data_IF_380015391290
#
_entry.id   IF_380015391290
#
_cell.length_a   1.000
_cell.length_b   1.000
_cell.length_c   1.000
_cell.angle_alpha   90.00
_cell.angle_beta   90.00
_cell.angle_gamma   90.00
#
_symmetry.space_group_name_H-M   'P 1'
#
loop_
_entity.id
_entity.type
_entity.pdbx_description
1 polymer ?
#
# COMPACT_ATOMS: atom_id res chain seq x y z
N UNK A 1 -7.40 -3.21 1.65
CA UNK A 1 -8.37 -2.59 2.60
C UNK A 1 -8.28 -3.47 3.81
N UNK A 2 -7.78 -3.06 4.88
CA UNK A 2 -7.70 -3.58 6.43
C UNK A 2 -8.36 -2.77 7.02
N UNK A 3 -8.57 -1.70 6.81
CA UNK A 3 -9.27 -0.36 7.54
C UNK A 3 -8.75 0.79 8.27
N UNK A 4 -7.53 1.41 7.54
CA UNK A 4 -6.73 2.01 7.73
C UNK A 4 -7.04 3.35 7.96
N UNK A 5 -8.01 3.05 7.05
CA UNK A 5 -9.13 4.45 6.67
C UNK A 5 -10.52 4.72 7.88
N UNK A 6 -10.81 3.55 8.36
CA UNK A 6 -11.71 3.73 9.79
C UNK A 6 -10.74 3.80 11.20
N UNK A 7 -9.43 3.54 10.97
CA UNK A 7 -8.79 3.85 12.15
C UNK A 7 -8.50 5.11 11.83
N UNK A 8 -8.10 5.76 11.10
CA UNK A 8 -8.13 7.47 10.77
C UNK A 8 -9.15 8.07 11.01
N UNK A 9 -10.18 7.79 10.81
CA UNK A 9 -11.62 8.35 10.92
C UNK A 9 -11.57 8.40 12.72
N UNK A 10 -11.57 7.38 13.49
CA UNK A 10 -11.71 7.39 14.40
C UNK A 10 -10.55 8.53 15.55
N UNK A 11 -9.65 8.41 15.43
CA UNK A 11 -8.23 8.61 15.84
C UNK A 11 -8.41 10.45 15.67
N UNK A 12 -9.53 11.01 14.39
CA UNK A 12 -9.83 12.35 13.88
C UNK A 12 -10.88 12.68 14.91
N UNK A 13 -11.88 11.81 15.07
CA UNK A 13 -13.04 12.24 16.00
C UNK A 13 -12.48 12.36 17.40
N UNK A 14 -11.61 11.53 18.34
CA UNK A 14 -11.26 11.81 19.25
C UNK A 14 -10.36 13.08 19.26
N UNK A 15 -9.78 13.68 18.48
CA UNK A 15 -9.02 14.87 18.38
C UNK A 15 -9.69 15.81 18.21
N UNK A 16 -10.80 16.06 17.21
CA UNK A 16 -12.09 17.05 17.09
C UNK A 16 -12.87 17.17 18.64
N UNK A 17 -13.25 15.78 18.92
CA UNK A 17 -14.04 15.74 20.36
C UNK A 17 -13.16 16.52 21.75
N UNK A 18 -11.84 16.43 21.33
CA UNK A 18 -11.06 17.54 22.49
C UNK A 18 -10.87 18.67 21.95
N UNK A 19 -11.68 18.98 21.17
CA UNK A 19 -11.72 20.58 20.24
C UNK A 19 -10.82 20.82 19.74
N UNK A 20 -9.59 19.65 18.90
CA UNK A 20 -8.60 20.17 18.27
C UNK A 20 -9.02 19.54 16.86
N UNK A 21 -8.21 20.64 15.84
CA UNK A 21 -8.49 20.43 14.48
C UNK A 21 -7.46 19.25 13.83
N UNK A 22 -8.15 19.06 13.00
CA UNK A 22 -7.05 17.63 12.01
C UNK A 22 -7.08 17.88 10.29
N UNK A 23 -6.17 17.69 10.35
CA UNK A 23 -5.58 17.63 9.01
C UNK A 23 -5.50 16.67 8.24
N UNK A 24 -6.16 16.05 6.95
CA UNK A 24 -5.57 14.77 6.13
C UNK A 24 -5.15 14.90 5.00
N UNK A 25 -3.54 14.42 4.62
CA UNK A 25 -3.03 14.59 4.03
C UNK A 25 -2.82 13.72 2.85
N UNK A 26 -3.12 14.15 1.72
CA UNK A 26 -3.17 12.56 0.70
C UNK A 26 -2.46 12.70 -0.60
N UNK A 27 -1.92 11.80 -0.68
CA UNK A 27 -0.95 12.55 -2.27
C UNK A 27 -1.65 12.50 -3.76
N UNK A 28 -2.62 12.17 -3.66
CA UNK A 28 -3.38 13.30 -5.19
C UNK A 28 -5.02 13.43 -4.72
N UNK A 29 -5.25 14.26 -5.45
CA UNK A 29 -6.59 15.48 -5.69
C UNK A 29 -7.76 13.50 -5.66
N UNK A 30 -7.87 12.85 -6.32
CA UNK A 30 -8.46 11.84 -6.57
C UNK A 30 -9.10 11.10 -5.53
N UNK A 31 -7.58 10.62 -4.44
CA UNK A 31 -7.64 10.07 -2.85
C UNK A 31 -8.15 11.38 -2.06
N UNK A 32 -7.89 12.76 -2.54
CA UNK A 32 -8.60 13.72 -1.15
C UNK A 32 -9.91 13.48 -1.50
N UNK A 33 -10.24 13.44 -2.50
CA UNK A 33 -11.93 13.44 -3.02
C UNK A 33 -12.34 12.27 -2.70
N UNK A 34 -12.33 10.81 -2.61
CA UNK A 34 -12.59 9.89 -1.65
C UNK A 34 -12.54 9.74 -0.28
N UNK A 35 -11.84 10.31 0.02
CA UNK A 35 -11.94 10.05 1.51
C UNK A 35 -12.34 11.14 2.24
N UNK A 36 -12.69 12.42 1.64
CA UNK A 36 -13.42 13.14 1.88
C UNK A 36 -14.78 12.98 1.77
N UNK A 37 -15.48 12.23 0.41
CA UNK A 37 -16.71 11.42 0.88
C UNK A 37 -17.00 10.73 2.06
N UNK A 38 -15.95 9.90 2.25
CA UNK A 38 -15.99 8.70 3.47
C UNK A 38 -16.20 9.44 4.55
N UNK A 39 -15.46 10.37 4.51
CA UNK A 39 -15.51 11.26 5.95
C UNK A 39 -16.67 11.55 6.01
N UNK A 40 -17.29 12.37 5.07
CA UNK A 40 -18.87 12.96 5.28
C UNK A 40 -19.71 12.27 5.61
N UNK A 41 -19.65 11.19 4.74
CA UNK A 41 -20.35 9.72 5.14
C UNK A 41 -20.58 9.48 6.34
N UNK A 42 -19.06 9.13 7.17
CA UNK A 42 -18.74 8.71 8.65
C UNK A 42 -19.61 9.53 9.62
N UNK A 43 -19.01 10.82 8.99
CA UNK A 43 -19.62 12.17 10.33
C UNK A 43 -20.82 12.60 10.06
N UNK A 44 -21.84 12.10 9.57
CA UNK A 44 -22.95 12.50 8.92
C UNK A 44 -24.23 12.94 9.98
N UNK A 45 -23.64 11.91 11.13
CA UNK A 45 -25.01 12.35 12.08
C UNK A 45 -23.94 12.83 13.57
N UNK A 46 -22.87 13.94 13.16
CA UNK A 46 -22.03 14.54 14.01
C UNK A 46 -22.01 15.85 13.81
N UNK A 47 -21.68 17.20 14.66
CA UNK A 47 -22.10 18.40 14.32
C UNK A 47 -20.24 18.63 14.02
N UNK A 48 -19.74 18.13 12.72
CA UNK A 48 -18.32 18.18 12.41
C UNK A 48 -18.30 18.89 11.37
N UNK A 49 -17.44 20.41 11.06
CA UNK A 49 -17.28 20.63 9.74
C UNK A 49 -16.31 20.30 9.24
N UNK A 50 -16.13 19.25 8.01
CA UNK A 50 -15.53 18.77 7.31
C UNK A 50 -14.87 20.00 5.59
N UNK A 51 -14.23 20.09 5.47
CA UNK A 51 -13.80 20.68 4.05
C UNK A 51 -12.45 19.98 3.51
N UNK A 52 -12.93 20.14 2.27
CA UNK A 52 -11.60 19.18 0.64
C UNK A 52 -10.83 20.97 0.80
N UNK A 53 -10.02 20.73 0.21
CA UNK A 53 -8.91 21.79 -0.20
C UNK A 53 -7.17 21.13 -1.04
N UNK A 54 -7.87 21.30 -2.14
CA UNK A 54 -7.31 20.46 -3.81
C UNK A 54 -6.57 21.93 -4.25
N UNK A 55 -5.82 21.33 -5.30
CA UNK A 55 -5.24 22.30 -6.28
C UNK A 55 -6.92 22.44 -7.52
N UNK A 56 -7.83 21.95 -6.80
CA UNK A 56 -9.38 22.06 -8.32
C UNK A 56 -10.03 23.46 -7.46
N UNK A 57 -9.99 23.25 -5.89
CA UNK A 57 -10.60 24.18 -5.75
C UNK A 57 -10.65 25.65 -5.79
N UNK A 58 -11.32 26.42 -6.09
CA UNK A 58 -11.98 27.61 -6.78
C UNK A 58 -10.63 28.88 -5.61
N UNK A 59 -10.77 29.70 -5.91
CA UNK A 59 -9.53 30.49 -6.02
C UNK A 59 -10.85 31.30 -4.53
N UNK A 60 -11.80 31.28 -4.57
CA UNK A 60 -12.67 32.37 -3.98
C UNK A 60 -12.72 31.60 -2.34
N UNK A 61 -13.57 29.75 -3.04
CA UNK A 61 -13.58 29.02 -2.08
C UNK A 61 -12.17 28.60 -1.25
N UNK A 62 -11.00 28.56 -1.31
CA UNK A 62 -9.76 28.25 -1.40
C UNK A 62 -9.67 29.36 0.18
N UNK A 63 -10.34 30.53 -0.30
CA UNK A 63 -9.27 31.71 0.84
C UNK A 63 -10.70 31.45 1.89
N UNK A 64 -12.08 31.31 2.03
CA UNK A 64 -13.04 31.13 2.68
C UNK A 64 -12.52 29.53 3.42
N UNK A 65 -12.21 28.68 2.81
CA UNK A 65 -11.49 27.78 3.58
C UNK A 65 -10.19 28.13 4.65
N UNK A 66 -9.84 28.42 3.80
CA UNK A 66 -8.21 28.83 4.92
C UNK A 66 -8.43 30.03 6.10
N UNK A 67 -9.32 30.87 6.21
CA UNK A 67 -10.37 31.74 6.78
C UNK A 67 -10.31 30.98 7.87
N UNK A 68 -11.56 30.27 7.52
CA UNK A 68 -12.45 29.86 8.22
C UNK A 68 -11.81 28.54 9.69
N UNK A 69 -10.59 27.81 8.74
CA UNK A 69 -10.02 27.00 10.11
C UNK A 69 -9.02 27.73 10.60
N UNK A 70 -8.38 28.67 10.05
CA UNK A 70 -7.71 29.51 10.74
C UNK A 70 -8.35 30.29 12.32
N UNK A 71 -9.39 30.48 11.89
CA UNK A 71 -10.27 30.96 12.84
C UNK A 71 -11.20 29.55 13.67
N UNK A 72 -10.80 28.60 13.15
CA UNK A 72 -11.44 27.21 14.47
C UNK A 72 -12.78 26.88 14.19
N UNK A 73 -13.44 27.46 12.59
CA UNK A 73 -14.52 27.46 11.90
C UNK A 73 -14.92 26.06 11.28
N UNK A 74 -14.00 25.20 11.04
CA UNK A 74 -13.31 23.89 10.35
C UNK A 74 -12.73 22.85 11.28
N UNK A 75 -13.43 21.72 11.59
CA UNK A 75 -12.63 20.89 12.60
C UNK A 75 -11.89 19.98 11.78
N UNK A 76 -12.39 19.64 10.32
CA UNK A 76 -10.78 18.46 9.56
C UNK A 76 -10.87 19.59 8.08
N UNK A 77 -9.70 19.10 7.94
CA UNK A 77 -9.29 19.88 6.38
C UNK A 77 -8.54 18.11 5.64
N UNK A 78 -9.51 18.35 4.60
CA UNK A 78 -8.83 16.87 3.77
C UNK A 78 -8.18 17.91 2.58
N UNK A 79 -7.17 17.23 2.32
CA UNK A 79 -6.75 18.00 0.97
C UNK A 79 -4.93 16.78 0.72
N UNK A 80 -4.32 17.80 -0.24
CA UNK A 80 -2.79 17.07 -0.99
C UNK A 80 -1.66 18.19 -0.23
N UNK A 81 -0.98 18.24 -0.99
CA UNK A 81 0.49 18.84 -0.61
C UNK A 81 -0.12 20.85 -0.69
N UNK A 82 -0.72 20.69 -1.41
CA UNK A 82 -1.39 22.36 -1.35
C UNK A 82 -1.50 23.05 0.23
N UNK A 83 -2.22 21.80 0.50
CA UNK A 83 -2.46 22.55 2.42
C UNK A 83 -1.27 23.08 3.10
N UNK A 84 0.14 23.15 2.53
CA UNK A 84 0.78 23.62 2.88
C UNK A 84 1.26 24.64 2.70
N UNK A 85 1.41 25.57 1.39
CA UNK A 85 1.04 26.20 0.67
C UNK A 85 -0.27 27.43 0.32
N UNK A 86 -0.81 26.96 1.28
CA UNK A 86 -2.47 27.62 1.35
C UNK A 86 -2.01 28.75 2.03
N UNK A 87 -1.65 28.85 3.23
CA UNK A 87 -1.73 29.58 4.31
C UNK A 87 -2.40 29.48 5.21
N UNK A 88 -2.23 27.78 5.70
CA UNK A 88 -3.10 27.28 6.68
C UNK A 88 -1.92 27.54 8.18
N UNK A 89 -2.57 28.28 8.82
CA UNK A 89 -1.91 28.13 9.88
C UNK A 89 -2.61 26.65 11.10
N UNK A 90 -1.21 26.21 11.71
CA UNK A 90 -1.46 25.17 12.32
C UNK A 90 -1.50 25.11 13.91
N UNK A 91 -2.17 26.10 14.19
CA UNK A 91 -1.97 26.59 15.77
C UNK A 91 -2.78 25.90 16.59
N UNK A 92 -3.92 25.50 16.09
CA UNK A 92 -5.21 24.63 17.22
C UNK A 92 -4.86 23.37 16.18
N UNK A 93 -4.37 22.93 15.67
CA UNK A 93 -4.09 21.62 15.11
C UNK A 93 -3.67 20.32 15.90
N UNK A 94 -4.36 19.26 16.47
CA UNK A 94 -3.61 18.54 17.48
C UNK A 94 -3.08 17.24 16.61
N UNK A 95 -4.28 16.78 15.28
CA UNK A 95 -3.85 15.46 14.33
C UNK A 95 -3.58 15.91 13.48
N UNK A 96 -2.37 14.98 12.51
CA UNK A 96 -1.81 14.91 10.89
C UNK A 96 -2.22 13.85 10.76
N UNK A 97 -3.33 13.60 9.65
CA UNK A 97 -2.85 12.40 9.34
C UNK A 97 -2.43 12.41 7.83
N UNK A 98 -1.11 11.37 7.65
CA UNK A 98 -0.57 10.92 6.22
C UNK A 98 -0.86 10.07 5.52
N UNK A 99 -1.78 9.99 4.62
CA UNK A 99 -2.01 8.26 3.64
C UNK A 99 -0.92 8.57 2.81
N UNK A 100 -0.52 6.98 2.48
CA UNK A 100 0.22 6.60 1.60
C UNK A 100 1.74 7.27 1.89
N UNK A 101 2.69 7.31 3.16
CA UNK A 101 3.84 8.57 3.16
C UNK A 101 4.95 8.42 2.48
N UNK A 102 4.99 7.27 1.64
CA UNK A 102 5.93 6.58 0.48
C UNK A 102 6.13 7.62 -0.68
N UNK A 103 4.72 8.37 -1.21
CA UNK A 103 4.56 9.49 -2.04
C UNK A 103 4.48 10.35 -1.93
N UNK A 104 4.96 11.07 -1.06
CA UNK A 104 5.27 12.26 -0.74
C UNK A 104 6.95 12.46 -1.22
N UNK A 105 7.43 13.55 -1.59
CA UNK A 105 8.76 13.76 -2.13
C UNK A 105 9.66 14.34 -0.35
N UNK A 106 10.93 14.80 -0.65
CA UNK A 106 11.63 14.60 0.38
C UNK A 106 11.39 16.38 1.19
N UNK A 107 10.81 16.92 0.39
CA UNK A 107 10.52 18.15 0.82
C UNK A 107 9.40 18.09 1.85
N UNK A 108 8.25 17.38 0.97
CA UNK A 108 6.75 17.96 1.39
C UNK A 108 7.32 16.42 2.59
N UNK A 109 7.67 15.43 3.18
CA UNK A 109 8.55 14.79 4.34
C UNK A 109 8.78 16.51 5.47
N UNK A 110 10.05 16.62 4.76
CA UNK A 110 10.58 17.70 5.70
C UNK A 110 9.75 18.44 6.12
N UNK A 111 9.05 19.34 5.42
CA UNK A 111 7.87 20.21 5.76
C UNK A 111 7.07 19.63 6.86
N UNK A 112 6.62 18.29 6.81
CA UNK A 112 5.43 17.00 7.75
C UNK A 112 6.53 17.28 9.28
N UNK A 113 7.91 16.92 9.21
CA UNK A 113 8.59 16.70 10.28
C UNK A 113 8.77 17.81 11.02
N UNK A 114 8.91 19.15 10.16
CA UNK A 114 8.71 20.93 11.27
C UNK A 114 8.14 20.59 11.70
N UNK A 115 6.47 20.12 11.56
CA UNK A 115 5.29 20.33 12.17
C UNK A 115 5.28 19.15 13.45
N UNK A 116 5.47 18.04 13.59
CA UNK A 116 5.72 17.26 14.15
C UNK A 116 6.16 17.37 15.72
N UNK A 117 6.95 18.59 16.33
CA UNK A 117 7.04 19.27 17.75
C UNK A 117 5.82 19.09 18.87
N UNK A 118 4.69 19.30 17.87
CA UNK A 118 3.45 19.86 18.67
C UNK A 118 1.78 19.30 17.87
N UNK A 119 2.33 18.96 16.90
CA UNK A 119 1.24 17.73 16.58
C UNK A 119 1.41 16.45 16.04
N UNK A 120 0.36 15.84 17.08
CA UNK A 120 -0.01 13.78 16.77
C UNK A 120 0.40 13.72 15.01
N UNK A 121 1.12 12.97 14.58
CA UNK A 121 1.28 12.33 13.53
C UNK A 121 0.34 11.11 13.05
N UNK A 122 -0.47 10.83 12.62
CA UNK A 122 -0.91 9.43 12.09
C UNK A 122 -0.41 9.43 10.63
N UNK A 123 0.72 7.92 10.46
CA UNK A 123 0.76 7.78 9.16
C UNK A 123 0.33 6.15 8.85
N UNK A 124 0.06 6.29 7.56
CA UNK A 124 -1.24 5.17 7.45
C UNK A 124 -0.39 4.74 5.99
N UNK A 125 0.33 3.58 5.82
CA UNK A 125 0.92 2.91 4.84
C UNK A 125 0.27 1.67 3.97
N UNK A 126 -0.22 0.86 3.00
CA UNK A 126 -0.17 -0.40 2.70
C UNK A 126 0.91 -1.00 2.77
N UNK A 127 2.04 -0.80 2.74
CA UNK A 127 3.12 -1.09 2.43
C UNK A 127 4.23 -1.01 3.01
N UNK A 128 4.83 -0.58 4.28
CA UNK A 128 6.25 -0.20 5.25
C UNK A 128 7.14 -0.65 3.94
N UNK A 129 7.75 0.84 3.41
CA UNK A 129 8.86 0.92 2.98
C UNK A 129 10.16 0.26 3.95
N UNK A 130 11.51 0.09 3.16
CA UNK A 130 12.36 -1.01 4.21
C UNK A 130 13.27 0.13 4.74
N UNK A 131 13.26 1.75 4.55
CA UNK A 131 13.58 2.74 5.36
C UNK A 131 12.69 3.09 6.59
N UNK A 132 11.37 2.71 6.08
CA UNK A 132 10.77 2.87 7.59
C UNK A 132 10.46 1.50 8.32
N UNK A 133 10.85 0.39 7.77
CA UNK A 133 10.79 -0.92 8.17
C UNK A 133 12.03 -1.18 9.40
N UNK A 134 13.39 -0.81 9.20
CA UNK A 134 14.65 -0.26 10.11
C UNK A 134 13.92 0.58 11.22
N UNK A 135 13.33 1.90 10.89
CA UNK A 135 13.10 3.02 12.31
C UNK A 135 11.82 2.04 12.66
N UNK A 136 11.58 1.25 12.72
CA UNK A 136 10.64 0.04 13.46
C UNK A 136 11.11 -0.34 13.78
N UNK A 137 12.00 -1.36 13.81
CA UNK A 137 13.07 -2.22 14.35
C UNK A 137 13.61 -1.71 15.13
N UNK A 138 14.08 -0.68 15.08
CA UNK A 138 14.73 0.13 16.46
C UNK A 138 14.13 0.80 17.06
N UNK A 139 12.82 0.58 17.17
CA UNK A 139 12.33 1.13 18.26
C UNK A 139 12.47 2.99 17.88
N UNK A 140 12.45 3.21 17.30
CA UNK A 140 12.34 4.75 16.91
C UNK A 140 11.40 5.16 16.62
N UNK A 141 10.13 4.48 16.09
CA UNK A 141 8.68 4.94 15.75
C UNK A 141 7.82 4.03 16.25
N UNK A 142 7.04 4.06 16.66
CA UNK A 142 5.71 3.40 17.03
C UNK A 142 4.73 2.77 15.97
N UNK A 143 4.40 1.47 15.90
CA UNK A 143 3.63 1.40 14.74
C UNK A 143 2.43 -0.01 15.59
N UNK A 144 1.53 -0.12 14.75
CA UNK A 144 0.82 -1.12 14.86
C UNK A 144 0.55 -1.49 13.44
N UNK A 145 0.32 -2.95 13.35
CA UNK A 145 -0.04 -3.84 12.36
C UNK A 145 -2.14 -4.32 12.53
N UNK A 146 -2.30 -3.84 11.44
CA UNK A 146 -4.04 -4.33 11.10
C UNK A 146 -3.55 -6.11 10.60
N UNK A 147 -3.78 -7.14 11.53
CA UNK A 147 -3.88 -8.50 10.77
C UNK A 147 -4.72 -8.97 10.42
N UNK A 148 -6.36 -8.53 11.28
CA UNK A 148 -7.66 -9.14 10.99
C UNK A 148 -8.09 -8.49 9.70
N UNK A 149 -8.10 -8.80 8.74
CA UNK A 149 -9.34 -8.59 7.87
C UNK A 149 -10.78 -8.39 7.94
N UNK A 150 -11.26 -7.40 7.21
CA UNK A 150 -12.77 -7.43 7.02
C UNK A 150 -13.17 -9.14 6.97
N UNK A 151 -14.71 -9.23 7.44
CA UNK A 151 -15.05 -10.77 7.54
C UNK A 151 -15.11 -11.17 5.87
N UNK A 152 -16.13 -9.92 4.88
CA UNK A 152 -16.67 -10.87 3.58
C UNK A 152 -15.09 -10.37 3.07
N UNK A 153 -14.15 -10.30 3.00
CA UNK A 153 -12.76 -10.27 2.18
C UNK A 153 -12.52 -11.47 1.94
N UNK A 154 -12.74 -11.34 0.44
CA UNK A 154 -11.77 -12.71 0.04
C UNK A 154 -10.37 -12.59 -0.71
N UNK A 155 -9.07 -13.80 -0.48
CA UNK A 155 -7.96 -13.49 -0.70
C UNK A 155 -8.00 -13.61 -2.18
N UNK A 156 -7.50 -12.87 -3.35
CA UNK A 156 -7.23 -12.24 -4.74
C UNK A 156 -5.72 -13.96 -5.10
N UNK A 157 -6.73 -14.51 -6.40
CA UNK A 157 -6.20 -15.63 -6.95
C UNK A 157 -5.10 -15.18 -7.79
N UNK A 158 -3.79 -15.35 -7.66
CA UNK A 158 -2.94 -14.82 -7.80
C UNK A 158 -2.16 -15.45 -9.28
N UNK A 159 -2.07 -15.65 -10.59
CA UNK A 159 -1.70 -16.47 -11.75
C UNK A 159 -0.27 -15.77 -12.31
N UNK A 160 1.10 -16.61 -12.39
CA UNK A 160 2.27 -16.04 -12.95
C UNK A 160 1.87 -17.32 -14.59
N UNK A 161 1.33 -16.45 -15.30
CA UNK A 161 1.43 -16.68 -17.18
C UNK A 161 2.47 -15.74 -17.89
N UNK A 162 2.66 -16.44 -19.04
CA UNK A 162 3.12 -16.40 -20.71
C UNK A 162 2.10 -15.43 -20.86
N UNK A 163 2.33 -14.18 -21.47
CA UNK A 163 1.30 -13.46 -22.16
C UNK A 163 0.67 -14.38 -23.34
N UNK A 164 -0.88 -14.09 -23.35
CA UNK A 164 -1.25 -14.96 -24.85
C UNK A 164 -2.43 -14.08 -24.62
N UNK A 165 -2.79 -13.47 -26.47
CA UNK A 165 -4.14 -12.55 -26.22
C UNK A 165 -5.30 -13.82 -26.11
N UNK A 166 -5.28 -14.89 -26.16
CA UNK A 166 -6.30 -15.99 -25.77
C UNK A 166 -6.25 -15.86 -24.24
N UNK A 167 -5.60 -15.69 -23.48
CA UNK A 167 -5.59 -15.29 -21.90
C UNK A 167 -6.00 -14.21 -21.51
N UNK A 168 -6.08 -13.18 -22.32
CA UNK A 168 -6.30 -11.84 -21.79
C UNK A 168 -7.69 -11.91 -22.19
N UNK A 169 -8.26 -12.67 -23.22
CA UNK A 169 -9.48 -12.48 -23.70
C UNK A 169 -10.89 -13.21 -22.97
N UNK A 170 -10.16 -14.60 -22.30
CA UNK A 170 -10.67 -15.36 -21.54
C UNK A 170 -10.83 -14.68 -19.96
N UNK A 171 -9.72 -13.95 -19.31
CA UNK A 171 -9.92 -12.81 -17.63
C UNK A 171 -10.81 -12.13 -18.16
N UNK A 172 -11.02 -11.27 -19.32
CA UNK A 172 -11.48 -10.50 -19.83
C UNK A 172 -13.52 -10.83 -19.59
N UNK A 173 -13.19 -11.44 -20.57
CA UNK A 173 -14.41 -12.37 -20.73
C UNK A 173 -15.53 -12.94 -19.82
N UNK A 174 -14.44 -13.53 -18.99
CA UNK A 174 -14.91 -14.16 -17.55
C UNK A 174 -15.50 -13.03 -16.54
N UNK A 175 -14.80 -12.07 -16.39
CA UNK A 175 -15.49 -10.85 -15.70
C UNK A 175 -16.15 -10.23 -16.22
N UNK A 176 -16.52 -9.57 -17.39
CA UNK A 176 -17.93 -9.25 -18.18
C UNK A 176 -19.00 -10.32 -17.62
N UNK A 177 -19.11 -11.43 -17.68
CA UNK A 177 -20.12 -12.18 -17.75
C UNK A 177 -20.54 -12.59 -16.15
N UNK A 178 -19.61 -12.42 -14.95
CA UNK A 178 -19.71 -11.64 -13.45
C UNK A 178 -20.33 -10.46 -13.28
N UNK A 179 -20.62 -9.68 -14.43
CA UNK A 179 -21.18 -8.15 -14.19
C UNK A 179 -19.81 -7.16 -13.55
N UNK A 180 -18.64 -7.93 -13.67
CA UNK A 180 -17.35 -6.72 -13.25
C UNK A 180 -16.56 -6.34 -14.33
N UNK A 181 -15.83 -5.47 -14.02
CA UNK A 181 -14.71 -4.52 -14.60
C UNK A 181 -13.33 -4.91 -14.72
N UNK A 182 -12.54 -4.92 -15.51
CA UNK A 182 -11.36 -5.68 -15.56
C UNK A 182 -10.08 -4.29 -15.88
N UNK A 183 -8.88 -4.46 -14.95
CA UNK A 183 -7.59 -3.55 -15.10
C UNK A 183 -6.94 -3.99 -15.86
N UNK A 184 -5.87 -3.11 -16.88
CA UNK A 184 -5.15 -4.19 -17.73
C UNK A 184 -3.88 -2.99 -17.70
N UNK A 185 -2.90 -3.25 -17.12
CA UNK A 185 -1.43 -2.68 -16.47
C UNK A 185 -1.14 -2.38 -17.41
N UNK A 186 -0.52 -1.07 -18.14
CA UNK A 186 0.80 -1.52 -19.41
C UNK A 186 1.63 0.13 -19.47
N UNK A 187 2.60 -0.32 -18.68
CA UNK A 187 3.87 0.80 -18.40
C UNK A 187 4.09 1.64 -19.73
N UNK A 188 4.09 0.88 -21.06
CA UNK A 188 4.59 1.35 -21.98
C UNK A 188 3.28 2.31 -22.72
N UNK A 189 3.16 3.40 -22.65
CA UNK A 189 2.69 4.03 -23.20
C UNK A 189 1.94 4.07 -25.03
N UNK A 190 2.92 3.72 -25.16
CA UNK A 190 3.01 3.69 -26.84
C UNK A 190 2.25 2.16 -27.51
N UNK A 191 2.38 1.23 -26.34
CA UNK A 191 1.47 -0.16 -26.59
C UNK A 191 0.24 0.51 -26.29
N UNK A 192 0.11 1.23 -25.90
CA UNK A 192 -1.54 1.39 -25.28
C UNK A 192 -3.33 1.47 -26.46
N UNK A 193 -2.67 2.11 -27.76
CA UNK A 193 -3.17 2.08 -28.20
C UNK A 193 -3.69 1.36 -28.77
N UNK A 194 -2.72 0.45 -30.11
CA UNK A 194 -2.61 -1.02 -30.16
C UNK A 194 -3.37 -1.80 -29.34
N UNK A 195 -2.65 -2.41 -27.76
CA UNK A 195 -3.94 -3.01 -26.87
C UNK A 195 -4.92 -2.94 -26.80
N UNK A 196 -5.34 -1.53 -26.99
CA UNK A 196 -6.92 -1.03 -26.98
C UNK A 196 -7.59 -1.48 -28.64
N UNK A 197 -6.85 -1.27 -29.44
CA UNK A 197 -7.37 -1.74 -30.95
C UNK A 197 -7.43 -3.61 -30.79
N UNK A 198 -6.20 -4.16 -30.45
CA UNK A 198 -6.60 -5.91 -29.98
C UNK A 198 -7.90 -6.26 -29.26
N UNK A 199 -7.71 -5.40 -28.42
CA UNK A 199 -8.91 -6.08 -27.41
C UNK A 199 -10.27 -5.43 -27.92
N UNK A 200 -10.43 -4.32 -28.27
CA UNK A 200 -11.88 -4.10 -29.63
C UNK A 200 -11.90 -5.37 -30.39
N UNK A 201 -11.10 -5.71 -30.84
CA UNK A 201 -11.24 -6.97 -32.37
C UNK A 201 -11.40 -7.98 -31.61
N UNK A 202 -10.83 -8.06 -30.86
CA UNK A 202 -11.02 -9.66 -29.74
C UNK A 202 -12.49 -9.65 -29.38
N UNK A 203 -13.25 -8.36 -29.00
CA UNK A 203 -14.13 -8.53 -28.15
C UNK A 203 -14.79 -7.20 -28.52
N UNK A 204 -15.83 -7.14 -29.57
CA UNK A 204 -16.14 -5.31 -29.68
C UNK A 204 -17.09 -4.91 -29.10
N UNK A 205 -17.79 -6.00 -28.20
CA UNK A 205 -19.00 -5.38 -27.21
C UNK A 205 -18.47 -5.06 -26.05
N UNK A 206 -17.06 -4.39 -26.38
CA UNK A 206 -16.67 -3.84 -24.61
C UNK A 206 -16.06 -2.41 -24.71
N UNK A 207 -16.48 -1.50 -23.86
CA UNK A 207 -16.04 -0.35 -24.08
C UNK A 207 -15.07 -0.55 -23.27
N UNK A 208 -13.91 0.11 -23.76
CA UNK A 208 -12.53 0.26 -23.53
C UNK A 208 -11.64 1.52 -23.02
N UNK A 209 -11.61 2.12 -22.11
CA UNK A 209 -10.61 3.26 -21.62
C UNK A 209 -8.74 3.16 -21.56
N UNK A 210 -8.52 4.30 -21.81
CA UNK A 210 -6.81 4.56 -21.71
C UNK A 210 -6.86 5.76 -20.48
N UNK A 211 -6.25 5.42 -19.62
CA UNK A 211 -5.53 6.28 -18.74
C UNK A 211 -4.26 6.48 -18.21
N UNK A 212 -3.30 7.34 -18.51
CA UNK A 212 -2.08 7.68 -18.11
C UNK A 212 -1.11 8.87 -17.78
N UNK A 213 -0.67 9.12 -17.02
CA UNK A 213 0.11 10.42 -16.75
C UNK A 213 0.62 11.38 -17.93
N UNK A 214 0.53 11.07 -19.23
CA UNK A 214 0.71 12.32 -19.97
C UNK A 214 -0.72 12.84 -20.21
N UNK A 215 -2.10 12.17 -20.29
CA UNK A 215 -3.07 12.65 -20.24
C UNK A 215 -3.04 14.14 -19.68
N UNK A 216 -4.08 15.20 -20.10
CA UNK A 216 -4.29 16.11 -19.42
C UNK A 216 -5.29 15.80 -18.01
N UNK A 217 -5.39 16.45 -16.91
CA UNK A 217 -5.70 16.22 -15.41
C UNK A 217 -7.34 16.03 -16.04
N UNK A 218 -8.12 16.50 -16.53
CA UNK A 218 -9.63 16.47 -16.63
C UNK A 218 -10.17 15.02 -17.63
N UNK A 219 -9.30 14.67 -18.91
CA UNK A 219 -9.26 13.39 -19.40
C UNK A 219 -9.26 12.23 -18.40
N UNK A 220 -8.37 12.04 -17.46
CA UNK A 220 -7.85 11.41 -16.53
C UNK A 220 -9.13 11.03 -15.35
N UNK A 221 -9.33 12.67 -15.50
CA UNK A 221 -10.79 12.24 -14.47
C UNK A 221 -12.06 11.87 -14.80
N UNK A 222 -12.44 12.38 -15.90
CA UNK A 222 -13.44 11.89 -17.03
C UNK A 222 -13.14 10.09 -17.51
N UNK A 223 -12.29 9.74 -17.58
CA UNK A 223 -12.39 8.40 -17.58
C UNK A 223 -12.22 7.72 -16.84
N UNK A 224 -11.78 8.06 -15.51
CA UNK A 224 -11.93 7.25 -14.10
C UNK A 224 -13.29 7.63 -13.56
N UNK A 225 -13.74 8.29 -13.67
CA UNK A 225 -15.36 8.37 -13.64
C UNK A 225 -15.82 7.57 -14.48
N UNK A 226 -16.31 7.70 -15.68
CA UNK A 226 -16.70 6.83 -16.63
C UNK A 226 -16.17 5.22 -16.54
N UNK A 227 -14.97 5.05 -15.53
CA UNK A 227 -15.16 3.28 -14.84
C UNK A 227 -15.48 3.16 -13.91
N UNK A 228 -15.78 4.20 -12.77
CA UNK A 228 -16.28 3.97 -11.88
C UNK A 228 -17.69 3.90 -11.95
N UNK A 229 -18.41 4.63 -12.82
CA UNK A 229 -20.00 4.01 -12.90
C UNK A 229 -19.96 3.03 -13.70
N UNK A 230 -19.48 2.38 -14.21
CA UNK A 230 -19.45 1.26 -15.36
C UNK A 230 -19.46 1.76 -16.60
N UNK A 231 -19.68 2.90 -17.24
CA UNK A 231 -19.57 3.07 -18.58
C UNK A 231 -18.40 1.99 -19.02
N UNK A 232 -16.99 2.19 -18.63
CA UNK A 232 -16.27 1.47 -19.46
C UNK A 232 -15.96 0.04 -18.68
N UNK A 233 -15.87 -1.24 -19.51
CA UNK A 233 -15.78 -2.62 -18.86
C UNK A 233 -14.26 -2.85 -19.01
N UNK A 234 -12.83 -2.18 -19.30
CA UNK A 234 -12.24 -2.35 -19.41
C UNK A 234 -11.17 -0.65 -19.33
N UNK A 235 -10.09 -1.03 -18.51
CA UNK A 235 -9.27 0.33 -17.97
C UNK A 235 -7.96 -0.24 -18.39
N UNK A 236 -7.07 0.18 -19.22
CA UNK A 236 -6.31 -0.04 -19.89
C UNK A 236 -5.22 1.63 -19.09
N UNK A 237 -3.93 1.12 -18.40
CA UNK A 237 -3.49 2.30 -17.43
C UNK A 237 -1.96 1.97 -16.86
N UNK A 238 -1.50 2.70 -16.98
CA UNK A 238 -0.07 2.92 -15.85
C UNK A 238 -0.45 2.47 -14.69
N UNK A 239 0.93 2.65 -13.74
CA UNK A 239 0.49 2.56 -12.71
C UNK A 239 0.02 3.43 -11.51
N UNK A 240 -0.97 4.63 -12.87
CA UNK A 240 -1.48 5.81 -11.82
C UNK A 240 -2.58 4.90 -10.79
N UNK A 241 -3.03 3.97 -11.67
CA UNK A 241 -4.23 2.97 -10.67
C UNK A 241 -3.66 2.86 -9.53
N UNK A 242 -2.22 2.82 -9.15
CA UNK A 242 -1.63 2.30 -7.43
C UNK A 242 -2.20 4.12 -6.70
N UNK A 243 -2.75 5.12 -7.17
CA UNK A 243 -2.77 6.07 -6.56
C UNK A 243 -4.38 5.98 -5.01
N UNK A 244 -4.56 4.78 -5.33
CA UNK A 244 -5.63 4.36 -4.01
C UNK A 244 -6.89 4.81 -4.64
N UNK A 245 -7.04 4.29 -6.12
CA UNK A 245 -8.73 4.43 -6.23
C UNK A 245 -8.91 2.87 -5.71
N UNK A 246 -10.63 3.68 -5.64
CA UNK A 246 -11.36 2.17 -4.89
C UNK A 246 -12.44 2.20 -5.96
N UNK A 247 -12.63 1.01 -6.72
CA UNK A 247 -13.57 0.84 -7.54
C UNK A 247 -14.39 -0.76 -7.19
N UNK A 248 -15.30 -0.76 -6.45
CA UNK A 248 -15.68 -2.38 -6.51
C UNK A 248 -16.31 -2.82 -7.08
N UNK A 249 -16.03 -2.53 -8.74
CA UNK A 249 -16.55 -3.52 -9.34
C UNK A 249 -15.33 -3.82 -10.10
N UNK A 250 -13.89 -3.51 -10.20
CA UNK A 250 -13.34 -3.83 -10.40
C UNK A 250 -12.58 -5.12 -10.08
N UNK A 251 -13.12 -6.26 -10.07
CA UNK A 251 -12.20 -7.67 -9.47
C UNK A 251 -11.14 -8.76 -10.38
N UNK A 252 -10.94 -7.80 -11.56
CA UNK A 252 -9.79 -8.78 -12.51
C UNK A 252 -8.74 -7.91 -12.84
N UNK A 253 -7.44 -8.12 -11.96
CA UNK A 253 -6.60 -7.06 -12.90
C UNK A 253 -5.23 -7.69 -13.55
N UNK A 254 -4.87 -7.54 -14.83
CA UNK A 254 -4.18 -7.85 -15.73
C UNK A 254 -2.93 -7.13 -15.84
N UNK A 255 -1.68 -7.78 -15.40
CA UNK A 255 -0.47 -6.48 -15.64
C UNK A 255 0.27 -7.53 -16.31
N UNK A 256 0.82 -6.16 -17.42
CA UNK A 256 1.72 -6.73 -18.33
C UNK A 256 3.20 -6.30 -18.16
N UNK A 257 4.02 -7.03 -18.68
CA UNK A 257 5.44 -7.12 -18.56
C UNK A 257 5.93 -7.16 -17.34
N UNK A 258 5.00 -8.25 -16.32
CA UNK A 258 5.59 -8.28 -14.73
C UNK A 258 6.87 -8.30 -14.08
N UNK A 259 7.80 -8.53 -14.98
CA UNK A 259 9.45 -9.23 -14.44
C UNK A 259 9.70 -7.25 -14.62
N UNK A 260 9.37 -6.23 -14.83
CA UNK A 260 9.28 -4.76 -14.82
C UNK A 260 9.09 -4.10 -13.87
N UNK A 261 8.29 -4.51 -13.01
CA UNK A 261 7.70 -4.43 -11.90
C UNK A 261 8.46 -4.77 -10.46
N UNK A 262 8.62 -3.56 -9.41
CA UNK A 262 8.88 -3.77 -7.85
C UNK A 262 8.06 -4.57 -7.57
N UNK A 263 8.62 -5.93 -6.28
CA UNK A 263 8.14 -6.50 -5.49
C UNK A 263 6.42 -5.52 -4.73
N UNK A 264 7.04 -4.64 -4.51
CA UNK A 264 5.51 -3.59 -3.25
C UNK A 264 4.88 -3.28 -4.33
N UNK A 265 5.14 -2.87 -5.88
CA UNK A 265 4.38 -2.22 -6.73
C UNK A 265 3.22 -3.57 -7.13
N UNK A 266 3.86 -4.64 -7.77
CA UNK A 266 2.79 -5.44 -8.03
C UNK A 266 2.12 -6.15 -6.45
N UNK A 267 2.24 -5.61 -5.20
CA UNK A 267 1.71 -5.86 -4.26
C UNK A 267 0.52 -4.83 -4.16
N UNK A 268 1.14 -3.89 -4.37
CA UNK A 268 -0.11 -2.12 -4.55
C UNK A 268 -1.28 -2.79 -5.53
N UNK A 269 -0.65 -3.21 -6.80
CA UNK A 269 -1.41 -3.02 -7.78
C UNK A 269 -2.15 -4.53 -7.52
N UNK A 270 -1.92 -5.49 -7.17
CA UNK A 270 -2.63 -6.55 -6.93
C UNK A 270 -3.83 -6.48 -6.18
N UNK A 271 -3.82 -5.38 -4.83
CA UNK A 271 -4.46 -4.54 -3.99
C UNK A 271 -5.99 -3.58 -4.70
N UNK A 272 -5.11 -3.33 -5.59
CA UNK A 272 -6.30 -2.97 -6.52
C UNK A 272 -8.03 -3.35 -6.94
N UNK A 273 -7.77 -4.78 -6.68
CA UNK A 273 -8.86 -5.65 -6.91
C UNK A 273 -9.29 -6.46 -5.87
N UNK A 274 -10.64 -7.29 -5.94
CA UNK A 274 -11.07 -8.12 -4.88
C UNK A 274 -11.70 -7.20 -3.65
N UNK A 275 -12.26 -5.68 -3.61
CA UNK A 275 -12.82 -5.20 -2.66
C UNK A 275 -14.18 -4.96 -2.48
N UNK A 276 -14.75 -5.43 -3.06
CA UNK A 276 -16.30 -6.62 -2.85
C UNK A 276 -16.29 -8.15 -2.58
N UNK A 277 -17.55 -8.33 -1.74
CA UNK A 277 -17.85 -10.13 -1.69
C UNK A 277 -17.34 -11.01 -2.94
N UNK A 278 -16.69 -10.13 -3.94
CA UNK A 278 -16.56 -10.94 -5.25
C UNK A 278 -15.11 -11.32 -5.06
N UNK A 279 -15.06 -13.04 -5.66
CA UNK A 279 -13.52 -13.07 -6.14
C UNK A 279 -12.88 -12.53 -6.57
N UNK A 280 -11.55 -11.83 -6.46
CA UNK A 280 -10.81 -11.05 -7.07
C UNK A 280 -9.98 -12.53 -7.89
N UNK A 281 -9.12 -11.26 -8.97
CA UNK A 281 -7.94 -12.19 -9.84
C UNK A 281 -7.23 -11.12 -10.04
N UNK A 282 -5.91 -11.78 -9.98
CA UNK A 282 -4.82 -10.86 -10.50
C UNK A 282 -3.72 -11.44 -11.59
N UNK A 283 -3.58 -11.87 -12.43
CA UNK A 283 -2.87 -12.17 -13.61
C UNK A 283 -1.34 -11.02 -13.99
N UNK A 284 -0.25 -12.03 -13.62
CA UNK A 284 1.02 -11.56 -13.98
C UNK A 284 1.96 -11.98 -15.66
N UNK A 285 1.21 -11.34 -16.24
CA UNK A 285 1.79 -12.08 -17.52
C UNK A 285 3.36 -11.47 -17.93
N UNK A 286 3.89 -12.06 -18.50
CA UNK A 286 5.57 -12.19 -19.13
C UNK A 286 5.45 -12.75 -20.53
N UNK A 287 6.41 -11.90 -20.87
CA UNK A 287 6.65 -11.75 -22.61
C UNK A 287 6.92 -13.29 -22.87
N UNK A 288 8.17 -13.84 -21.93
CA UNK A 288 8.96 -15.08 -21.74
C UNK A 288 8.74 -15.44 -20.91
N UNK A 289 8.89 -17.01 -20.98
CA UNK A 289 9.65 -17.27 -19.88
C UNK A 289 11.23 -17.83 -18.73
N UNK A 290 11.56 -17.32 -19.37
CA UNK A 290 13.06 -17.29 -19.06
C UNK A 290 13.67 -15.78 -18.66
N UNK A 291 13.56 -15.68 -17.65
CA UNK A 291 13.85 -14.57 -16.83
C UNK A 291 14.87 -14.40 -16.03
N UNK A 292 15.58 -13.43 -15.60
CA UNK A 292 16.43 -12.77 -14.61
C UNK A 292 16.26 -13.56 -13.02
N UNK A 293 16.96 -14.32 -12.81
CA UNK A 293 16.97 -14.78 -11.48
C UNK A 293 15.90 -13.81 -10.24
N UNK A 294 16.62 -12.21 -10.25
CA UNK A 294 16.02 -11.17 -9.35
C UNK A 294 14.34 -11.01 -9.85
N UNK A 295 13.99 -10.88 -11.30
CA UNK A 295 13.08 -10.98 -11.53
C UNK A 295 11.84 -12.53 -11.31
N UNK A 296 12.81 -13.45 -11.45
CA UNK A 296 11.68 -14.75 -10.97
C UNK A 296 11.53 -14.67 -9.41
N UNK A 297 12.51 -13.98 -8.72
CA UNK A 297 12.24 -14.33 -7.15
C UNK A 297 11.82 -13.39 -6.73
N UNK A 298 11.01 -12.45 -7.42
CA UNK A 298 10.10 -10.94 -7.11
C UNK A 298 8.39 -12.05 -6.87
N UNK A 299 8.28 -12.42 -8.77
CA UNK A 299 7.18 -13.27 -8.79
C UNK A 299 6.86 -14.45 -8.53
N UNK A 300 7.84 -14.68 -7.95
CA UNK A 300 7.28 -16.31 -7.03
C UNK A 300 7.33 -15.26 -5.08
N UNK A 301 7.87 -14.76 -5.38
CA UNK A 301 7.59 -14.15 -3.72
C UNK A 301 6.01 -13.50 -4.27
N UNK A 302 5.14 -12.72 -4.80
CA UNK A 302 4.34 -11.87 -4.91
C UNK A 302 3.09 -13.62 -4.88
N UNK A 303 3.63 -14.66 -5.45
CA UNK A 303 2.93 -15.70 -5.55
C UNK A 303 2.87 -16.37 -4.15
N UNK A 304 3.60 -16.71 -4.06
CA UNK A 304 3.75 -17.32 -2.33
C UNK A 304 2.92 -16.65 -1.59
N UNK A 305 3.06 -15.41 -1.89
CA UNK A 305 2.73 -14.58 -0.54
C UNK A 305 1.00 -13.91 -0.66
N UNK A 306 0.30 -14.76 -1.02
CA UNK A 306 -0.74 -14.51 -1.73
C UNK A 306 -1.92 -14.40 -0.74
N UNK A 307 -1.42 -14.69 0.45
CA UNK A 307 -2.71 -14.58 2.05
C UNK A 307 -2.72 -12.85 2.12
N UNK A 308 -4.03 -12.63 2.44
CA UNK A 308 -4.37 -11.70 3.49
C UNK A 308 -3.35 -11.25 4.30
N UNK A 309 -3.10 -10.06 4.36
CA UNK A 309 -1.96 -9.34 5.76
C UNK A 309 -0.73 -9.78 5.45
N UNK A 310 -0.17 -10.32 4.05
CA UNK A 310 1.31 -10.46 4.02
C UNK A 310 1.94 -9.11 3.16
N UNK A 311 1.07 -7.87 3.19
CA UNK A 311 2.15 -6.73 3.14
C UNK A 311 3.40 -6.19 3.74
N UNK A 312 3.35 -6.91 5.34
CA UNK A 312 4.42 -6.80 5.96
C UNK A 312 5.50 -8.10 5.42
N UNK A 313 5.26 -8.99 5.03
CA UNK A 313 6.67 -10.21 4.94
C UNK A 313 6.56 -9.83 3.18
N UNK A 314 5.74 -9.27 2.19
CA UNK A 314 5.99 -8.63 1.17
C UNK A 314 7.37 -7.50 1.19
N UNK A 315 6.98 -7.00 2.35
CA UNK A 315 8.34 -5.84 2.21
C UNK A 315 9.61 -5.98 3.08
N UNK A 316 9.26 -7.35 4.35
CA UNK A 316 10.64 -7.82 3.99
C UNK A 316 11.49 -8.65 2.86
N UNK A 317 10.41 -9.54 2.32
CA UNK A 317 11.13 -10.12 1.12
C UNK A 317 11.45 -9.35 -0.28
N UNK A 318 11.44 -7.99 -0.06
CA UNK A 318 11.46 -7.00 -0.89
C UNK A 318 13.02 -6.04 -0.69
N UNK A 319 13.21 -6.25 0.48
CA UNK A 319 14.45 -5.59 1.19
C UNK A 319 15.44 -6.80 0.87
N UNK A 320 15.36 -8.69 1.38
CA UNK A 320 15.73 -9.58 1.26
C UNK A 320 16.22 -9.39 -0.45
N UNK A 321 15.33 -9.07 -0.80
CA UNK A 321 15.81 -9.63 -2.43
C UNK A 321 16.22 -7.98 -3.19
N UNK A 322 16.48 -7.02 -2.59
CA UNK A 322 17.45 -6.00 -2.97
C UNK A 322 18.85 -6.09 -2.38
N UNK A 323 18.76 -6.74 -1.78
CA UNK A 323 20.31 -6.81 -1.12
C UNK A 323 20.51 -5.98 0.11
N UNK A 324 20.81 -5.67 0.96
CA UNK A 324 20.21 -4.44 1.85
C UNK A 324 21.12 -3.14 1.87
N UNK A 325 21.84 -3.15 0.52
CA UNK A 325 23.02 -1.99 0.20
C UNK A 325 22.06 -0.94 -0.14
N UNK A 326 20.95 -0.97 -0.85
CA UNK A 326 19.91 0.58 -1.01
C UNK A 326 19.40 1.39 0.36
N UNK A 327 19.64 0.25 1.16
CA UNK A 327 18.86 1.32 2.27
C UNK A 327 19.24 2.31 2.97
N UNK A 328 21.05 2.36 3.15
CA UNK A 328 21.72 3.24 3.90
C UNK A 328 22.51 4.23 2.58
N UNK A 329 22.25 4.28 1.58
CA UNK A 329 23.06 5.06 0.40
C UNK A 329 24.45 4.08 0.48
N UNK A 330 24.96 4.91 -0.86
CA UNK A 330 26.23 4.14 -1.94
C UNK A 330 27.49 4.29 -0.99
N UNK A 331 27.48 4.68 0.12
CA UNK A 331 28.73 4.44 1.01
C UNK A 331 28.78 3.17 1.72
N UNK A 332 27.47 2.98 2.92
CA UNK A 332 27.52 1.65 3.39
C UNK A 332 26.83 0.40 3.21
N UNK A 333 26.64 0.08 1.42
CA UNK A 333 25.68 -0.77 1.02
C UNK A 333 26.84 -2.24 0.88
N UNK A 334 28.41 -1.86 1.54
CA UNK A 334 29.50 -3.20 1.54
C UNK A 334 29.48 -4.03 2.95
N UNK A 335 29.03 -3.36 3.81
CA UNK A 335 29.04 -3.75 5.27
C UNK A 335 27.81 -4.78 5.37
N UNK A 336 27.01 -4.06 4.89
CA UNK A 336 25.31 -5.05 5.33
C UNK A 336 25.20 -6.20 4.57
N UNK A 337 25.73 -6.41 3.49
CA UNK A 337 25.96 -7.59 2.82
C UNK A 337 26.86 -9.12 3.47
N UNK A 338 27.56 -8.35 4.15
CA UNK A 338 28.51 -9.15 4.76
C UNK A 338 27.98 -9.82 5.86
N UNK A 339 27.41 -8.89 7.05
CA UNK A 339 27.13 -8.76 8.36
C UNK A 339 25.58 -9.35 8.17
N UNK A 340 24.78 -9.54 6.79
CA UNK A 340 23.06 -9.66 7.31
C UNK A 340 22.20 -8.64 8.26
N UNK A 341 21.22 -8.48 7.21
CA UNK A 341 20.64 -7.57 8.36
C UNK A 341 19.71 -7.46 9.47
N UNK A 342 19.85 -8.94 9.90
CA UNK A 342 18.93 -9.48 11.39
C UNK A 342 20.41 -8.77 12.86
N UNK A 343 21.49 -9.33 12.09
CA UNK A 343 22.71 -9.03 12.71
C UNK A 343 22.78 -7.18 12.44
N UNK A 344 22.69 -6.91 11.49
CA UNK A 344 22.69 -5.58 11.66
C UNK A 344 21.17 -4.59 12.49
N UNK A 345 20.61 -4.84 12.32
CA UNK A 345 19.00 -4.48 13.71
C UNK A 345 19.69 -4.87 14.70
N UNK A 346 19.69 -5.83 14.98
CA UNK A 346 19.96 -6.62 16.82
C UNK A 346 21.31 -5.21 17.02
N UNK A 347 22.37 -5.01 16.57
CA UNK A 347 23.48 -4.13 16.72
C UNK A 347 23.10 -2.38 16.83
N UNK A 348 21.92 -2.26 15.74
CA UNK A 348 20.79 -0.88 15.55
C UNK A 348 20.32 -0.98 17.31
N UNK A 349 19.86 -1.60 17.56
CA UNK A 349 18.63 -2.12 18.57
C UNK A 349 19.84 -1.63 20.42
N UNK A 350 21.06 -2.38 20.00
CA UNK A 350 21.74 -2.41 21.66
C UNK A 350 22.47 -1.10 20.94
N UNK A 351 22.79 -0.03 20.08
CA UNK A 351 23.32 0.68 20.29
C UNK A 351 22.41 2.13 20.63
N UNK A 352 21.15 1.82 20.63
CA UNK A 352 19.74 2.87 20.87
C UNK A 352 19.49 2.38 22.47
N UNK A 353 19.03 1.04 22.58
CA UNK A 353 19.04 0.99 24.33
C UNK A 353 20.33 1.72 25.14
N UNK A 354 21.42 1.69 24.91
CA UNK A 354 22.79 2.68 25.53
C UNK A 354 22.23 3.38 25.42
N UNK A 355 22.07 4.22 24.12
CA UNK A 355 21.78 5.84 24.21
C UNK A 355 19.97 6.03 25.04
N UNK A 356 19.22 5.60 25.41
CA UNK A 356 18.17 5.32 26.03
C UNK A 356 18.21 5.16 27.81
N UNK A 357 19.36 4.67 28.04
CA UNK A 357 19.84 4.57 29.34
C UNK A 357 19.16 3.23 29.88
N UNK A 358 17.98 2.43 29.22
CA UNK A 358 17.58 1.33 29.44
C UNK A 358 18.95 0.07 29.58
N UNK A 359 18.67 0.18 31.23
CA UNK A 359 19.47 -1.30 31.06
C UNK A 359 18.98 -2.41 30.34
N UNK A 360 18.23 -2.70 29.80
CA UNK A 360 17.60 -3.91 29.71
C UNK A 360 19.14 -5.32 29.32
N UNK A 361 19.31 -6.11 29.48
CA UNK A 361 20.13 -7.21 29.74
C UNK A 361 20.03 -7.53 28.69
N UNK A 362 20.95 -7.74 27.30
CA UNK A 362 21.23 -7.98 26.18
C UNK A 362 20.88 -9.85 26.70
N UNK A 363 19.55 -10.00 26.38
CA UNK A 363 19.16 -11.72 26.14
C UNK A 363 20.30 -11.88 25.37
N UNK A 364 21.16 -12.75 25.73
CA UNK A 364 22.23 -13.33 24.80
C UNK A 364 21.20 -14.88 24.14
N UNK A 365 21.06 -14.70 22.61
CA UNK A 365 20.77 -15.78 22.41
C UNK A 365 21.62 -16.88 22.00
N UNK A 366 21.55 -17.91 22.85
CA UNK A 366 22.51 -18.90 22.21
C UNK A 366 22.33 -19.67 21.72
N UNK A 367 22.56 -20.28 20.38
CA UNK A 367 22.13 -21.09 19.55
C UNK A 367 23.48 -22.34 20.13
N UNK A 368 22.60 -23.79 20.41
CA UNK A 368 23.87 -24.88 20.57
C UNK A 368 23.14 -25.63 19.58
N UNK A 369 24.22 -25.81 18.88
CA UNK A 369 23.66 -26.69 17.35
C UNK A 369 24.50 -28.31 18.05
N UNK A 370 24.04 -29.18 18.09
CA UNK A 370 24.43 -30.45 18.48
C UNK A 370 24.56 -31.35 16.87
N UNK A 371 26.03 -31.58 16.61
CA UNK A 371 26.00 -32.29 15.90
C UNK A 371 25.66 -34.20 15.77
N UNK A 372 24.95 -34.43 16.81
CA UNK A 372 24.04 -36.04 16.97
C UNK A 372 22.75 -35.43 17.00
N UNK A 373 22.03 -37.08 16.00
CA UNK A 373 20.94 -36.88 15.50
C UNK A 373 19.72 -36.40 16.94
N UNK A 374 18.80 -35.66 17.06
CA UNK A 374 18.17 -34.74 17.60
C UNK A 374 16.64 -35.31 17.71
N UNK A 375 16.93 -36.91 17.87
CA UNK A 375 15.08 -37.83 17.88
C UNK A 375 15.14 -38.45 18.85
N UNK A 376 14.28 -38.38 19.42
CA UNK A 376 13.56 -38.82 20.61
C UNK A 376 13.83 -40.65 20.35
N UNK A 377 14.56 -40.86 21.39
CA UNK A 377 14.41 -42.55 21.59
C UNK A 377 13.04 -43.25 21.36
N UNK A 378 13.32 -44.29 20.83
CA UNK A 378 11.95 -45.00 21.32
C UNK A 378 12.15 -45.92 22.24
N UNK A 379 13.71 -46.27 22.66
CA UNK A 379 13.77 -46.65 24.12
C UNK A 379 12.82 -45.83 25.69
N UNK A 380 13.07 -44.44 25.37
CA UNK A 380 12.49 -43.34 26.43
C UNK A 380 11.11 -43.32 25.59
N UNK A 381 10.82 -43.01 24.87
CA UNK A 381 8.92 -42.90 24.17
C UNK A 381 8.69 -43.65 23.32
N UNK A 382 8.19 -45.30 23.29
CA UNK A 382 7.71 -46.21 22.52
C UNK A 382 7.01 -45.78 21.61
N UNK A 383 6.09 -45.13 21.87
CA UNK A 383 4.71 -45.02 20.87
C UNK A 383 5.15 -43.94 19.38
N UNK A 384 5.26 -44.13 18.49
CA UNK A 384 5.70 -43.36 17.39
C UNK A 384 4.83 -42.19 17.48
N UNK A 385 3.37 -41.96 17.68
CA UNK A 385 2.44 -41.24 17.78
C UNK A 385 2.55 -40.36 18.66
N UNK A 386 3.08 -40.61 20.11
CA UNK A 386 3.32 -39.64 21.11
C UNK A 386 4.75 -38.84 20.80
N UNK A 387 5.60 -39.38 19.85
CA UNK A 387 7.02 -38.74 19.39
C UNK A 387 6.48 -37.95 18.08
N UNK A 388 5.59 -38.34 17.67
CA UNK A 388 5.20 -37.03 16.31
C UNK A 388 4.27 -36.20 17.24
N UNK A 389 3.82 -35.83 18.25
CA UNK A 389 3.06 -34.78 18.88
C UNK A 389 3.53 -33.99 19.63
N UNK A 390 4.95 -34.62 20.00
CA UNK A 390 6.21 -33.53 20.53
C UNK A 390 6.96 -33.00 19.71
N UNK A 391 7.11 -33.25 18.49
CA UNK A 391 8.10 -32.64 17.55
C UNK A 391 6.87 -31.95 17.33
N UNK A 392 5.59 -31.74 16.94
CA UNK A 392 4.57 -30.80 16.56
C UNK A 392 4.63 -29.58 17.79
N UNK A 393 5.03 -30.03 18.61
CA UNK A 393 4.55 -28.63 20.19
C UNK A 393 5.94 -27.79 20.06
N UNK A 394 7.22 -28.51 19.67
CA UNK A 394 8.45 -27.72 19.62
C UNK A 394 8.40 -27.15 18.21
#
# INVERSE_FOLDING_TARGET
GFGKTEVAMRAAYIAVHSEKQVIVLCPSTVLADQHYESFLERFKSFPVNIKLLTRHTKMIDKKDIIERFNSNNIDIVIGTHALFTSGIIFKNTGLLIVDEEHKFGIKQKDVIKSKQENIHILYLSATPIPRTMNFIFSGLKEFSFLHTPPKNRISIKSFLKVQSQQLIKEAISREKLRGGQCFIVQNDISKMGMLKDEIQKLLPNLNVGIAHGKLNKQDISDVMTGFDIGELDVLICTTIVEMGLDIPNANTIIILDSQNFGLSQLHQLRGRVGRSAKQGYCYFLIPVPDLSKIARDRLDSIIRLSKLGSGFFIAQEDLEIRGGGEMLGDKQSGHINSVGINLYLSMLKNALNKFKKNDEKDLIQTEINFYDSTYISDTYLPSALERLKIYKSI
#
